data_IF_311691368571
#
_entry.id   IF_311691368571
#
_cell.length_a   1.000
_cell.length_b   1.000
_cell.length_c   1.000
_cell.angle_alpha   90.00
_cell.angle_beta   90.00
_cell.angle_gamma   90.00
#
_symmetry.space_group_name_H-M   'P 1'
#
loop_
_entity.id
_entity.type
_entity.pdbx_description
1 polymer ?
#
# COMPACT_ATOMS: atom_id res chain seq x y z
N UNK A 1 6.65 -12.53 24.92
CA UNK A 1 7.14 -11.41 25.28
C UNK A 1 5.90 -11.07 24.56
N UNK A 2 5.00 -9.64 25.59
CA UNK A 2 4.33 -8.98 25.11
C UNK A 2 4.49 -7.64 24.48
N UNK A 3 6.05 -7.52 25.00
CA UNK A 3 6.41 -6.14 24.41
C UNK A 3 7.95 -5.93 24.60
N UNK A 4 8.62 -5.17 23.87
CA UNK A 4 10.17 -5.39 23.79
C UNK A 4 10.20 -3.37 24.04
N UNK A 5 12.19 -3.89 24.22
CA UNK A 5 12.41 -2.16 24.25
C UNK A 5 13.61 -2.51 24.18
N UNK A 6 14.19 -1.21 22.61
CA UNK A 6 15.59 -1.30 22.47
C UNK A 6 15.52 0.34 22.64
N UNK A 7 16.91 0.60 22.83
CA UNK A 7 17.24 2.08 22.95
C UNK A 7 16.30 3.34 23.47
N UNK A 8 14.94 2.70 24.34
CA UNK A 8 14.02 3.89 24.61
C UNK A 8 13.16 3.66 23.79
N UNK A 9 12.97 3.12 22.72
CA UNK A 9 11.34 2.47 21.60
C UNK A 9 11.10 1.18 21.98
N UNK A 10 9.86 1.54 23.01
CA UNK A 10 9.06 0.54 23.15
C UNK A 10 8.16 -0.20 21.66
N UNK A 11 8.52 -1.67 21.36
CA UNK A 11 7.86 -2.31 20.33
C UNK A 11 6.81 -3.22 20.86
N UNK A 12 5.44 -3.22 20.40
CA UNK A 12 4.42 -4.20 20.76
C UNK A 12 4.32 -5.17 20.00
N UNK A 13 3.89 -6.23 20.25
CA UNK A 13 3.98 -7.79 19.52
C UNK A 13 3.00 -7.60 18.40
N UNK A 14 2.98 -7.92 17.41
CA UNK A 14 1.96 -8.44 16.48
C UNK A 14 1.77 -9.82 15.66
N UNK A 15 0.80 -10.76 16.41
CA UNK A 15 0.99 -12.06 15.82
C UNK A 15 0.72 -11.84 13.97
N UNK A 16 1.08 -13.18 14.15
CA UNK A 16 1.16 -13.84 12.54
C UNK A 16 -0.11 -13.75 12.37
N UNK A 17 -0.33 -13.57 10.95
CA UNK A 17 -1.26 -13.41 10.23
C UNK A 17 -1.62 -12.75 8.84
N UNK A 18 -2.69 -12.60 8.07
CA UNK A 18 -2.82 -12.17 6.94
C UNK A 18 -3.47 -11.12 6.41
N UNK A 19 -3.40 -10.06 5.60
CA UNK A 19 -4.15 -8.96 5.64
C UNK A 19 -4.29 -8.97 4.06
N UNK A 20 -5.36 -8.34 3.61
CA UNK A 20 -5.58 -7.72 2.38
C UNK A 20 -5.41 -6.51 1.89
N UNK A 21 -4.67 -6.28 1.00
CA UNK A 21 -3.90 -4.97 0.39
C UNK A 21 -4.57 -4.48 -1.26
N UNK A 22 -4.89 -3.24 -1.36
CA UNK A 22 -5.71 -2.64 -2.57
C UNK A 22 -7.07 -2.84 -2.68
N UNK A 23 -7.51 -2.73 -3.58
CA UNK A 23 -9.14 -2.70 -4.34
C UNK A 23 -9.46 -3.63 -5.06
N UNK A 24 -10.63 -4.45 -5.16
CA UNK A 24 -11.22 -5.54 -5.93
C UNK A 24 -12.39 -4.65 -6.52
N UNK A 25 -12.71 -3.22 -6.69
CA UNK A 25 -13.61 -2.24 -7.21
C UNK A 25 -13.08 -2.84 -8.86
N UNK A 26 -14.13 -2.35 -9.73
CA UNK A 26 -13.49 -3.35 -11.06
C UNK A 26 -14.01 -1.99 -12.07
N UNK A 27 -13.90 -0.88 -11.45
CA UNK A 27 -13.94 0.58 -12.14
C UNK A 27 -12.66 1.15 -12.33
N UNK A 28 -12.60 1.98 -13.36
CA UNK A 28 -10.87 1.96 -13.87
C UNK A 28 -10.48 2.64 -12.87
N UNK A 29 -11.13 3.97 -12.51
CA UNK A 29 -10.89 4.92 -11.28
C UNK A 29 -9.69 4.30 -10.02
N UNK A 30 -10.23 2.76 -9.98
CA UNK A 30 -9.25 1.78 -9.02
C UNK A 30 -7.94 1.23 -9.63
N UNK A 31 -7.98 1.45 -11.18
CA UNK A 31 -6.87 1.14 -11.66
C UNK A 31 -5.44 1.07 -10.93
N UNK A 32 -5.41 1.98 -10.23
CA UNK A 32 -3.87 2.01 -9.55
C UNK A 32 -3.94 1.34 -8.19
N UNK A 33 -4.95 1.28 -7.52
CA UNK A 33 -5.41 0.74 -6.23
C UNK A 33 -5.06 -1.22 -6.72
N UNK A 34 -5.30 -1.70 -7.61
CA UNK A 34 -5.02 -3.33 -8.03
C UNK A 34 -4.30 -3.83 -8.40
N UNK A 35 -4.01 -4.96 -8.35
CA UNK A 35 -4.81 -5.94 -7.62
C UNK A 35 -5.21 -5.58 -6.12
N UNK A 36 -6.24 -6.58 -5.90
CA UNK A 36 -6.36 -6.72 -4.28
C UNK A 36 -5.68 -8.39 -4.39
N UNK A 37 -4.82 -7.78 -3.31
CA UNK A 37 -3.74 -9.75 -2.97
C UNK A 37 -3.84 -9.49 -1.58
N UNK A 38 -3.40 -10.78 -0.80
CA UNK A 38 -3.13 -11.14 0.44
C UNK A 38 -1.99 -11.35 0.67
N UNK A 39 -1.06 -10.01 1.45
CA UNK A 39 -0.20 -10.32 2.37
C UNK A 39 -0.01 -11.03 3.52
N UNK A 40 0.78 -11.59 3.92
CA UNK A 40 1.52 -12.90 4.90
C UNK A 40 2.05 -12.41 5.94
N UNK A 41 2.23 -11.51 6.66
CA UNK A 41 2.84 -11.13 7.74
C UNK A 41 3.68 -11.95 8.93
N UNK A 42 4.49 -11.92 9.28
CA UNK A 42 5.49 -12.92 10.00
C UNK A 42 5.17 -12.36 11.72
N UNK A 43 5.41 -13.37 12.87
CA UNK A 43 5.35 -12.26 13.87
C UNK A 43 6.25 -11.40 13.72
N UNK A 44 6.09 -10.15 14.38
CA UNK A 44 6.80 -8.98 14.13
C UNK A 44 6.71 -7.94 15.56
N UNK A 45 7.45 -7.06 15.95
CA UNK A 45 6.61 -6.15 16.90
C UNK A 45 6.98 -4.41 16.07
N UNK A 46 6.30 -3.35 16.45
CA UNK A 46 5.78 -2.46 15.98
C UNK A 46 5.65 -1.36 16.84
N UNK A 47 6.09 -0.06 17.16
CA UNK A 47 6.19 0.63 17.53
C UNK A 47 5.00 1.24 17.40
N UNK A 48 3.93 1.45 18.78
CA UNK A 48 2.59 1.81 18.81
C UNK A 48 2.08 3.15 18.51
N UNK A 49 3.17 4.08 18.83
CA UNK A 49 3.29 5.88 18.49
C UNK A 49 4.20 5.97 17.78
N UNK A 50 4.17 6.67 16.21
CA UNK A 50 5.16 7.39 16.20
C UNK A 50 5.66 8.17 16.58
N UNK A 51 7.38 8.26 16.17
CA UNK A 51 8.61 8.31 16.80
C UNK A 51 8.59 10.25 17.19
N UNK A 52 8.81 10.56 19.01
CA UNK A 52 8.74 11.62 19.25
C UNK A 52 9.72 12.49 19.37
N UNK A 53 9.73 13.70 19.21
CA UNK A 53 10.91 14.80 19.51
C UNK A 53 11.89 14.50 20.60
N UNK A 54 10.97 13.93 21.56
CA UNK A 54 12.02 13.39 22.91
C UNK A 54 12.86 12.33 22.79
N UNK A 55 12.39 11.41 21.76
CA UNK A 55 13.22 9.80 21.52
C UNK A 55 13.79 10.12 20.67
N UNK A 56 13.51 10.80 19.76
CA UNK A 56 14.49 11.33 18.37
C UNK A 56 16.26 11.92 19.20
N UNK A 57 15.55 12.68 20.10
CA UNK A 57 16.94 13.16 20.52
C UNK A 57 17.51 12.44 21.46
N UNK A 58 16.98 11.60 22.15
CA UNK A 58 17.41 10.84 22.81
C UNK A 58 18.30 9.92 22.01
N UNK A 59 18.17 9.41 20.76
CA UNK A 59 18.94 8.69 19.75
C UNK A 59 19.73 9.38 19.48
N UNK A 60 19.98 10.74 18.90
CA UNK A 60 20.91 11.25 18.18
C UNK A 60 21.56 11.75 19.55
N UNK A 61 21.35 11.84 20.69
CA UNK A 61 22.02 12.53 21.99
C UNK A 61 22.58 13.77 21.66
N UNK A 62 21.47 14.53 21.32
CA UNK A 62 21.36 16.20 20.81
C UNK A 62 19.78 16.73 21.25
N UNK A 63 19.55 18.16 21.55
CA UNK A 63 18.90 18.40 21.78
C UNK A 63 18.27 18.71 19.88
N UNK A 64 17.42 18.40 19.68
CA UNK A 64 16.51 18.71 18.32
C UNK A 64 15.50 19.55 18.51
N UNK A 65 15.15 20.55 17.33
CA UNK A 65 14.43 21.83 17.84
C UNK A 65 12.50 21.32 17.50
N UNK A 66 11.90 21.90 18.21
CA UNK A 66 10.25 21.34 18.06
C UNK A 66 9.88 21.21 16.47
N UNK A 67 9.97 20.08 15.67
CA UNK A 67 8.99 19.66 14.69
C UNK A 67 9.87 18.97 13.55
N UNK A 68 11.49 19.24 14.09
CA UNK A 68 12.30 18.29 13.37
C UNK A 68 12.11 16.70 13.36
N UNK A 69 11.46 16.73 14.15
CA UNK A 69 10.83 14.46 14.50
C UNK A 69 10.08 14.79 13.52
N UNK A 70 9.74 15.87 12.76
CA UNK A 70 8.46 15.49 11.58
C UNK A 70 9.46 15.94 10.00
N UNK A 71 10.82 15.99 10.11
CA UNK A 71 11.41 16.31 8.80
C UNK A 71 12.35 15.39 8.51
N UNK A 72 12.11 14.77 7.64
CA UNK A 72 12.54 13.62 6.98
C UNK A 72 13.76 13.55 5.49
N UNK A 73 14.51 13.12 5.02
CA UNK A 73 14.68 12.22 3.76
C UNK A 73 15.77 11.19 3.91
N UNK A 74 16.46 10.46 3.01
CA UNK A 74 16.77 9.02 2.60
C UNK A 74 17.74 9.11 3.80
N UNK A 75 18.57 9.97 3.69
CA UNK A 75 20.11 9.81 4.38
C UNK A 75 19.90 9.93 5.97
N UNK A 76 19.35 11.33 7.09
CA UNK A 76 18.40 10.98 7.94
C UNK A 76 17.77 9.93 8.72
N UNK A 77 16.62 9.40 7.70
CA UNK A 77 16.34 8.14 7.58
C UNK A 77 16.98 6.74 8.01
N UNK A 78 18.42 6.60 7.09
CA UNK A 78 19.12 5.37 7.18
C UNK A 78 19.67 6.15 8.36
N UNK A 79 20.35 6.86 8.80
CA UNK A 79 21.44 6.84 9.93
C UNK A 79 20.54 6.43 11.16
N UNK A 80 19.46 6.90 11.59
CA UNK A 80 18.32 6.58 12.94
C UNK A 80 18.37 5.11 12.39
N UNK A 81 17.82 4.44 11.20
CA UNK A 81 17.68 3.16 11.23
C UNK A 81 18.74 2.11 11.85
N UNK A 82 20.38 2.46 10.98
CA UNK A 82 21.13 2.16 11.55
C UNK A 82 21.74 2.01 13.09
N UNK A 83 21.34 3.41 13.49
CA UNK A 83 21.84 3.85 15.23
C UNK A 83 20.75 2.45 16.00
N UNK A 84 19.66 2.37 15.64
CA UNK A 84 18.59 1.58 16.48
C UNK A 84 18.72 0.11 15.82
N UNK A 85 19.21 -0.29 14.85
CA UNK A 85 19.67 -1.92 14.87
C UNK A 85 21.08 -2.17 15.34
N UNK A 86 22.08 -1.24 15.49
CA UNK A 86 23.24 -0.99 16.31
C UNK A 86 22.85 -1.23 17.63
N UNK A 87 21.72 -0.87 18.19
CA UNK A 87 21.24 -0.73 19.61
C UNK A 87 20.94 -2.59 19.61
N UNK A 88 19.75 -3.04 18.89
CA UNK A 88 19.50 -4.23 18.70
C UNK A 88 20.23 -5.46 18.69
N UNK A 89 21.60 -4.85 17.94
CA UNK A 89 23.20 -5.80 18.13
C UNK A 89 23.38 -6.47 19.36
N UNK A 90 23.37 -4.93 19.75
CA UNK A 90 24.41 -4.64 21.54
C UNK A 90 23.40 -5.44 22.48
N UNK A 91 21.96 -5.23 22.59
CA UNK A 91 20.55 -5.65 23.02
C UNK A 91 20.88 -7.61 22.90
N UNK A 92 21.67 -8.23 21.88
CA UNK A 92 20.82 -9.61 21.57
C UNK A 92 21.35 -10.78 22.84
N UNK A 93 22.43 -10.36 23.65
CA UNK A 93 22.70 -11.23 24.49
C UNK A 93 21.58 -11.04 25.92
N UNK A 94 20.72 -9.98 26.13
CA UNK A 94 19.86 -9.50 26.97
C UNK A 94 18.60 -9.72 26.60
N UNK A 95 17.87 -9.89 25.33
CA UNK A 95 16.82 -10.08 25.11
C UNK A 95 16.25 -11.76 24.72
N UNK A 96 15.73 -11.63 25.70
CA UNK A 96 14.78 -13.11 25.30
C UNK A 96 14.12 -13.51 24.35
N UNK A 97 15.04 -14.46 23.46
CA UNK A 97 14.18 -14.72 22.27
C UNK A 97 15.47 -14.74 21.08
N UNK A 98 15.49 -15.32 20.00
CA UNK A 98 16.68 -15.55 18.89
C UNK A 98 16.20 -14.23 17.82
N UNK A 99 16.75 -13.25 18.30
CA UNK A 99 16.54 -11.89 17.24
C UNK A 99 17.57 -11.83 16.18
N UNK A 100 18.68 -12.81 16.31
CA UNK A 100 20.55 -12.48 15.29
C UNK A 100 19.96 -12.86 13.81
N UNK A 101 18.42 -12.58 13.43
CA UNK A 101 18.25 -12.71 11.76
C UNK A 101 16.97 -11.90 11.93
N UNK A 102 17.20 -11.12 12.71
CA UNK A 102 16.21 -9.59 12.50
C UNK A 102 16.39 -8.19 12.59
N UNK A 103 15.99 -7.59 11.76
CA UNK A 103 15.83 -5.83 11.26
C UNK A 103 14.84 -5.01 12.08
N UNK A 104 15.54 -3.82 12.42
CA UNK A 104 14.73 -2.69 12.90
C UNK A 104 14.91 -1.73 10.67
N UNK A 105 13.37 -0.94 10.27
CA UNK A 105 13.13 -0.43 9.44
C UNK A 105 12.08 -0.03 9.52
N UNK A 106 11.40 1.01 8.64
CA UNK A 106 9.82 1.31 8.38
C UNK A 106 9.11 -0.02 8.04
N UNK A 107 7.70 0.17 8.21
CA UNK A 107 6.85 -0.56 8.60
C UNK A 107 6.67 -1.10 6.60
N UNK A 108 6.77 -1.79 6.07
CA UNK A 108 5.60 -2.43 4.89
C UNK A 108 4.14 -1.90 4.69
N UNK A 109 3.26 -1.57 3.70
CA UNK A 109 1.94 -1.18 4.08
C UNK A 109 1.45 -2.38 4.58
N UNK A 110 1.91 -4.04 4.26
CA UNK A 110 1.55 -4.70 5.05
C UNK A 110 1.44 -5.20 6.45
N UNK A 111 2.34 -4.73 6.45
CA UNK A 111 2.65 -4.53 8.92
C UNK A 111 2.12 -3.49 9.03
N UNK A 112 2.02 -2.69 8.53
CA UNK A 112 1.01 -1.58 9.16
C UNK A 112 -0.36 -1.80 9.11
N UNK A 113 -0.97 -2.29 7.75
CA UNK A 113 -2.28 -2.38 8.14
C UNK A 113 -2.49 -3.57 8.78
N UNK A 114 -1.85 -4.54 8.87
CA UNK A 114 -2.25 -5.87 9.47
C UNK A 114 -1.70 -5.08 11.06
N UNK A 115 -1.00 -4.39 11.75
CA UNK A 115 -0.85 -3.79 13.05
C UNK A 115 -1.97 -2.79 13.28
N UNK A 116 -2.44 -2.06 12.35
CA UNK A 116 -3.73 -1.56 12.62
C UNK A 116 -5.15 -2.49 12.78
N UNK A 117 -5.41 -3.59 12.17
CA UNK A 117 -6.45 -4.58 12.12
C UNK A 117 -6.27 -5.11 13.58
N UNK A 118 -5.16 -5.56 14.10
CA UNK A 118 -4.32 -5.92 15.63
C UNK A 118 -4.94 -4.87 16.29
N UNK A 119 -5.10 -3.84 16.15
CA UNK A 119 -4.96 -2.34 17.31
C UNK A 119 -3.53 -1.85 18.09
N UNK A 120 -2.33 -2.50 17.09
CA UNK A 120 -1.21 -2.75 17.41
C UNK A 120 -0.51 -1.40 17.60
N UNK A 121 -1.20 -0.35 16.65
CA UNK A 121 -1.47 1.07 16.80
C UNK A 121 -1.77 2.40 16.76
N UNK A 122 -1.73 3.28 17.72
CA UNK A 122 -2.13 4.18 17.73
C UNK A 122 -2.24 5.29 16.17
N UNK A 123 -3.17 5.40 15.45
CA UNK A 123 -3.10 6.31 14.37
C UNK A 123 -3.73 7.63 14.44
N UNK A 124 -2.85 9.01 14.47
CA UNK A 124 -2.88 10.08 14.26
C UNK A 124 -3.61 10.99 12.94
N UNK A 125 -4.80 11.88 13.32
CA UNK A 125 -4.95 12.49 11.92
C UNK A 125 -3.66 13.55 11.41
N UNK A 126 -3.91 14.07 10.41
CA UNK A 126 -3.23 14.64 9.73
C UNK A 126 -1.59 13.92 9.67
N UNK A 127 -1.74 13.04 10.00
CA UNK A 127 0.29 12.07 9.97
C UNK A 127 0.21 11.78 8.53
N UNK A 128 1.32 11.68 7.71
CA UNK A 128 1.81 11.11 6.70
C UNK A 128 3.35 10.32 7.30
N UNK A 129 3.07 8.44 7.55
CA UNK A 129 3.86 7.59 8.19
C UNK A 129 4.82 7.34 7.09
N UNK A 130 5.86 7.56 6.87
CA UNK A 130 7.02 6.72 5.94
C UNK A 130 6.72 4.94 6.25
N UNK A 131 6.74 4.39 5.17
CA UNK A 131 6.64 3.22 4.79
C UNK A 131 8.13 2.25 4.19
N UNK A 132 8.37 1.42 4.55
CA UNK A 132 9.85 0.77 3.87
C UNK A 132 9.70 0.74 2.13
N UNK A 133 8.40 0.76 1.41
CA UNK A 133 8.11 -0.08 0.58
C UNK A 133 8.56 1.44 -0.17
N UNK A 134 8.46 1.54 -1.90
CA UNK A 134 9.21 2.14 -3.01
C UNK A 134 7.37 2.50 -3.31
N UNK A 135 7.26 4.11 -4.25
CA UNK A 135 6.38 4.46 -4.53
C UNK A 135 5.78 3.32 -6.26
N UNK A 136 4.78 2.76 -6.35
CA UNK A 136 4.94 2.13 -7.41
C UNK A 136 2.91 2.63 -7.98
N UNK A 137 2.73 2.36 -9.22
CA UNK A 137 1.45 2.88 -9.91
C UNK A 137 0.28 2.12 -9.90
N UNK A 138 0.86 0.33 -9.30
CA UNK A 138 -0.26 -0.46 -9.21
C UNK A 138 0.42 -1.74 -8.05
N UNK A 139 -0.45 -2.44 -7.73
CA UNK A 139 -0.02 -3.99 -6.97
C UNK A 139 0.67 -5.03 -7.67
N UNK A 140 0.44 -4.78 -8.76
CA UNK A 140 1.19 -6.09 -10.06
C UNK A 140 2.88 -6.01 -9.44
N UNK A 141 3.42 -7.12 -9.05
CA UNK A 141 4.57 -7.32 -8.74
C UNK A 141 4.99 -6.60 -7.47
N UNK A 142 3.89 -6.41 -6.37
CA UNK A 142 4.08 -6.23 -4.93
C UNK A 142 3.98 -7.60 -3.82
N UNK A 143 5.32 -7.37 -2.79
CA UNK A 143 5.34 -8.55 -2.21
C UNK A 143 4.35 -8.82 -1.27
N UNK A 144 3.95 -10.27 -1.28
CA UNK A 144 2.82 -10.71 -0.66
C UNK A 144 3.31 -11.59 0.61
N UNK A 145 4.77 -11.54 0.81
CA UNK A 145 5.41 -12.04 2.52
C UNK A 145 5.64 -10.47 3.85
N UNK A 146 4.95 -9.71 3.27
CA UNK A 146 5.97 -8.60 4.06
C UNK A 146 7.19 -7.80 4.02
N UNK A 147 7.90 -8.21 2.79
CA UNK A 147 9.06 -7.98 2.62
C UNK A 147 8.91 -6.46 1.71
N UNK A 148 10.12 -5.51 1.91
CA UNK A 148 9.41 -4.17 1.24
C UNK A 148 9.99 -4.38 -0.10
N UNK A 149 8.73 -3.61 -0.45
CA UNK A 149 8.77 -3.38 -2.21
C UNK A 149 9.87 -2.63 -2.90
N UNK A 150 10.53 -3.16 -3.36
CA UNK A 150 11.80 -2.28 -4.10
C UNK A 150 11.32 -1.12 -5.18
N UNK A 151 11.80 -0.31 -5.99
CA UNK A 151 11.28 0.66 -6.60
C UNK A 151 11.84 0.01 -8.19
N UNK A 152 11.24 -0.54 -9.35
CA UNK A 152 10.90 -1.43 -10.27
C UNK A 152 10.83 0.12 -11.50
N UNK A 153 11.73 0.82 -12.29
CA UNK A 153 11.62 1.41 -13.45
C UNK A 153 13.50 2.28 -13.12
N UNK A 154 12.86 3.13 -14.39
CA UNK A 154 13.59 5.05 -14.26
C UNK A 154 12.13 5.95 -13.92
N UNK A 155 12.76 7.15 -13.61
CA UNK A 155 12.22 8.47 -12.95
C UNK A 155 12.47 8.84 -11.78
N UNK A 156 11.85 10.19 -11.30
CA UNK A 156 11.94 11.21 -10.60
C UNK A 156 11.55 10.09 -9.26
N UNK A 157 10.26 9.14 -9.41
CA UNK A 157 10.02 8.17 -8.13
C UNK A 157 10.47 7.43 -7.68
N UNK A 158 11.87 7.30 -8.07
CA UNK A 158 12.51 6.38 -7.36
C UNK A 158 13.79 7.09 -6.32
N UNK A 159 13.64 7.86 -5.57
CA UNK A 159 13.82 8.90 -4.79
C UNK A 159 13.01 9.17 -3.71
N UNK A 160 11.77 8.33 -4.18
CA UNK A 160 10.36 8.76 -3.23
C UNK A 160 10.04 7.26 -2.50
N UNK A 161 10.03 7.74 -1.35
CA UNK A 161 9.25 6.48 -0.62
C UNK A 161 7.57 6.55 -0.45
N UNK A 162 7.45 5.25 -0.64
CA UNK A 162 5.81 5.18 0.05
C UNK A 162 5.41 5.93 1.28
N UNK A 163 4.02 6.32 1.33
CA UNK A 163 3.57 6.79 2.65
C UNK A 163 2.50 6.16 3.13
N UNK A 164 2.14 6.19 3.78
CA UNK A 164 0.33 6.39 4.64
C UNK A 164 0.04 7.88 5.00
N UNK A 165 -0.77 8.30 4.46
CA UNK A 165 -1.48 9.76 4.75
C UNK A 165 -3.14 9.14 5.21
N UNK A 166 -3.27 9.79 6.63
CA UNK A 166 -4.39 9.98 7.47
C UNK A 166 -5.38 11.21 7.24
N UNK A 167 -6.48 11.50 7.34
CA UNK A 167 -6.95 11.98 6.73
C UNK A 167 -7.32 12.96 7.72
N UNK A 168 -7.53 14.45 7.86
CA UNK A 168 -7.16 15.17 8.26
C UNK A 168 -7.97 15.49 9.96
N UNK A 169 -9.15 14.86 9.17
CA UNK A 169 -10.48 14.67 9.98
C UNK A 169 -10.83 13.51 10.82
N UNK A 170 -10.79 11.94 10.14
CA UNK A 170 -11.03 10.79 10.06
C UNK A 170 -10.17 9.86 10.10
N UNK A 171 -9.76 9.27 10.93
CA UNK A 171 -8.40 8.13 11.65
C UNK A 171 -9.50 7.22 10.48
N UNK A 172 -9.96 6.64 9.85
CA UNK A 172 -10.21 5.37 9.60
C UNK A 172 -10.50 5.61 7.46
N UNK A 173 -9.72 7.06 7.10
CA UNK A 173 -9.91 7.61 5.95
C UNK A 173 -8.05 7.47 5.62
N UNK A 174 -7.68 6.46 5.11
CA UNK A 174 -6.48 6.18 4.97
C UNK A 174 -6.04 6.29 3.31
N UNK A 175 -4.98 6.65 3.14
CA UNK A 175 -4.28 6.46 1.54
C UNK A 175 -3.19 6.43 1.51
N UNK A 176 -3.07 5.48 0.55
CA UNK A 176 -1.15 5.46 -0.18
C UNK A 176 -0.47 6.70 -0.65
N UNK A 177 0.55 7.01 -0.36
CA UNK A 177 0.88 8.69 -0.68
C UNK A 177 2.16 8.40 -1.20
N UNK A 178 2.80 9.17 -1.29
CA UNK A 178 4.68 9.52 -1.86
C UNK A 178 4.90 10.55 -1.30
N UNK A 179 6.13 10.32 -0.73
CA UNK A 179 6.94 11.23 -0.10
C UNK A 179 8.37 11.24 -0.99
N UNK A 180 8.54 12.85 -1.44
CA UNK A 180 10.28 12.92 -2.02
C UNK A 180 10.97 12.58 -0.71
N UNK A 181 12.05 11.52 -1.02
CA UNK A 181 12.97 11.13 0.10
C UNK A 181 14.43 12.06 -0.34
N UNK A 182 14.89 12.66 -1.63
CA UNK A 182 16.08 13.01 -1.91
C UNK A 182 16.42 14.59 -1.30
N UNK A 183 15.26 14.97 -0.24
CA UNK A 183 15.59 16.08 0.20
C UNK A 183 14.88 15.91 1.57
N UNK A 184 14.66 16.80 2.38
CA UNK A 184 14.34 17.19 3.79
C UNK A 184 12.72 17.73 3.18
N UNK A 185 12.03 16.68 3.92
CA UNK A 185 10.35 17.03 3.91
C UNK A 185 9.78 17.05 5.24
N UNK A 186 9.43 17.97 5.61
CA UNK A 186 8.42 18.49 6.61
C UNK A 186 6.74 17.56 6.57
N UNK A 187 6.52 17.64 7.66
CA UNK A 187 5.27 16.18 8.01
C UNK A 187 5.47 15.27 8.05
N UNK A 188 6.13 14.58 7.82
CA UNK A 188 6.31 12.87 7.68
C UNK A 188 6.89 12.29 9.26
N UNK A 189 6.08 11.29 9.63
CA UNK A 189 6.01 10.50 10.74
C UNK A 189 6.61 9.52 10.28
N UNK A 190 7.59 9.14 11.57
CA UNK A 190 8.33 8.18 11.56
C UNK A 190 7.80 6.97 12.09
N UNK A 191 7.58 5.96 12.13
CA UNK A 191 7.26 4.55 12.66
C UNK A 191 8.48 3.24 12.48
N UNK A 192 8.36 2.79 13.61
CA UNK A 192 9.72 1.67 13.02
C UNK A 192 9.34 -0.09 13.25
N UNK A 193 9.41 -0.95 12.43
CA UNK A 193 9.48 -2.13 13.22
C UNK A 193 10.49 -3.03 13.32
N UNK A 194 10.26 -3.80 14.03
CA UNK A 194 11.51 -5.39 14.54
C UNK A 194 10.56 -6.23 13.91
N UNK A 195 11.15 -6.74 12.88
CA UNK A 195 11.04 -7.93 12.05
C UNK A 195 12.04 -8.83 11.37
N UNK A 196 11.64 -10.12 11.80
CA UNK A 196 12.47 -11.25 11.18
C UNK A 196 12.91 -10.77 9.20
N UNK A 197 14.04 -11.10 9.03
CA UNK A 197 14.40 -10.87 7.91
C UNK A 197 14.14 -12.68 6.97
N UNK A 198 13.15 -12.19 6.00
CA UNK A 198 12.43 -13.36 4.97
C UNK A 198 14.23 -13.92 4.10
N UNK A 199 14.45 -15.07 4.24
CA UNK A 199 14.63 -16.24 3.71
C UNK A 199 14.28 -16.51 2.15
N UNK A 200 14.52 -16.71 1.25
CA UNK A 200 14.37 -17.43 -0.34
C UNK A 200 13.49 -16.61 -1.16
N UNK A 201 13.37 -17.10 -2.30
CA UNK A 201 12.26 -16.50 -3.00
C UNK A 201 11.20 -15.72 -2.67
N UNK A 202 11.29 -14.78 -2.70
CA UNK A 202 10.26 -13.62 -2.66
C UNK A 202 8.30 -14.13 -3.52
N UNK A 203 7.59 -14.17 -2.92
CA UNK A 203 6.02 -14.20 -2.87
C UNK A 203 5.57 -13.17 -3.88
N UNK A 204 5.70 -12.63 -5.29
CA UNK A 204 5.17 -11.21 -5.49
C UNK A 204 3.66 -11.66 -6.26
N UNK A 205 3.05 -10.45 -6.50
CA UNK A 205 1.37 -10.31 -6.83
C UNK A 205 2.44 -10.75 -9.18
N UNK A 206 1.22 -11.53 -9.87
CA UNK A 206 1.59 -11.62 -10.92
C UNK A 206 1.59 -10.52 -11.38
N UNK A 207 2.99 -10.18 -12.87
CA UNK A 207 3.38 -8.75 -13.34
C UNK A 207 2.50 -8.33 -14.08
N UNK A 208 2.33 -9.37 -15.05
CA UNK A 208 0.98 -9.19 -16.30
C UNK A 208 -0.52 -9.43 -15.58
N UNK A 209 -1.16 -8.75 -16.49
CA UNK A 209 -2.53 -8.39 -16.34
C UNK A 209 -2.90 -9.40 -17.19
N UNK A 210 -4.15 -10.02 -16.89
CA UNK A 210 -4.83 -10.82 -18.46
C UNK A 210 -5.70 -10.33 -19.05
N UNK A 211 -4.69 -9.20 -19.82
CA UNK A 211 -5.39 -8.47 -21.07
C UNK A 211 -6.52 -9.03 -21.70
N UNK A 212 -6.14 -10.53 -21.98
CA UNK A 212 -7.42 -10.95 -23.02
C UNK A 212 -8.54 -11.13 -22.37
N UNK A 213 -8.78 -11.58 -20.95
CA UNK A 213 -10.24 -11.64 -19.95
C UNK A 213 -10.64 -9.97 -19.51
N UNK A 214 -9.60 -8.90 -19.33
CA UNK A 214 -10.02 -7.58 -19.54
C UNK A 214 -10.66 -7.18 -20.57
N UNK A 215 -10.18 -7.13 -21.32
CA UNK A 215 -11.16 -6.84 -22.84
C UNK A 215 -12.16 -7.82 -23.27
N UNK A 216 -12.21 -8.58 -22.75
CA UNK A 216 -13.53 -9.36 -23.40
C UNK A 216 -14.72 -8.85 -22.15
N UNK A 217 -14.09 -9.06 -20.75
CA UNK A 217 -14.93 -8.49 -19.77
C UNK A 217 -15.60 -6.35 -19.99
N UNK A 218 -14.70 -6.21 -20.66
CA UNK A 218 -15.23 -4.60 -21.13
C UNK A 218 -16.22 -5.10 -22.15
N UNK A 219 -16.01 -5.27 -23.31
CA UNK A 219 -16.54 -5.72 -24.28
C UNK A 219 -18.13 -6.28 -23.87
N UNK A 220 -18.39 -6.98 -23.09
CA UNK A 220 -19.62 -7.76 -22.49
C UNK A 220 -20.48 -6.04 -22.03
N UNK A 221 -19.64 -5.72 -21.35
CA UNK A 221 -20.57 -4.68 -19.65
C UNK A 221 -20.71 -3.64 -21.20
N UNK A 222 -19.82 -3.13 -21.86
CA UNK A 222 -20.16 -1.61 -22.75
C UNK A 222 -21.32 -1.85 -23.35
N UNK A 223 -21.09 -3.34 -23.69
CA UNK A 223 -22.56 -4.00 -24.55
C UNK A 223 -23.77 -3.77 -23.98
N UNK A 224 -23.87 -4.55 -22.62
CA UNK A 224 -24.69 -4.41 -21.87
C UNK A 224 -25.63 -3.12 -21.17
N UNK A 225 -24.48 -2.22 -20.64
CA UNK A 225 -24.95 -0.64 -20.06
C UNK A 225 -24.72 -0.07 -20.88
N UNK A 226 -23.99 0.28 -22.15
CA UNK A 226 -23.89 0.88 -23.49
C UNK A 226 -25.05 1.24 -24.19
N UNK A 227 -24.25 0.10 -25.02
CA UNK A 227 -25.13 -0.29 -26.27
C UNK A 227 -26.83 -0.50 -26.52
N UNK A 228 -26.73 -1.72 -25.36
CA UNK A 228 -28.20 -2.61 -25.39
C UNK A 228 -29.43 -1.19 -25.01
N UNK A 229 -28.95 -0.36 -23.96
CA UNK A 229 -29.39 0.27 -22.95
C UNK A 229 -29.84 1.39 -24.52
N UNK A 230 -28.87 1.82 -25.32
CA UNK A 230 -29.53 2.75 -25.60
C UNK A 230 -30.21 2.40 -27.33
N UNK A 231 -30.47 1.40 -27.67
CA UNK A 231 -30.97 0.85 -28.61
C UNK A 231 -32.97 0.10 -27.83
N UNK A 232 -32.63 0.05 -26.89
CA UNK A 232 -34.27 -0.35 -25.77
C UNK A 232 -34.51 0.66 -25.82
N UNK A 233 -34.22 1.71 -24.93
CA UNK A 233 -34.77 2.92 -24.87
C UNK A 233 -35.95 3.77 -25.75
N UNK A 234 -35.42 3.80 -26.89
CA UNK A 234 -36.19 4.50 -27.90
C UNK A 234 -37.35 3.58 -28.64
N UNK A 235 -36.52 2.31 -28.86
CA UNK A 235 -37.84 1.53 -29.12
C UNK A 235 -38.66 1.65 -28.29
N UNK A 236 -38.56 1.08 -27.32
CA UNK A 236 -39.84 0.91 -26.30
C UNK A 236 -40.45 2.21 -26.49
N UNK A 237 -39.93 3.25 -25.98
CA UNK A 237 -40.68 4.78 -26.63
C UNK A 237 -41.93 4.95 -27.79
N UNK A 238 -41.78 3.76 -28.57
CA UNK A 238 -42.06 3.84 -29.87
C UNK A 238 -41.24 4.78 -31.19
N UNK A 239 -40.09 5.61 -30.62
CA UNK A 239 -39.46 5.83 -31.75
C UNK A 239 -38.44 4.35 -33.00
N UNK A 240 -39.49 3.90 -33.20
CA UNK A 240 -38.53 3.22 -34.42
C UNK A 240 -38.16 3.45 -35.45
N UNK A 241 -38.41 4.21 -36.06
CA UNK A 241 -38.12 4.43 -37.71
C UNK A 241 -36.49 5.53 -37.17
N UNK A 242 -36.22 6.45 -35.79
CA UNK A 242 -34.89 6.81 -34.85
C UNK A 242 -34.18 5.66 -34.77
N UNK A 243 -34.33 4.51 -34.55
CA UNK A 243 -33.75 3.04 -34.13
C UNK A 243 -32.88 2.56 -35.56
N UNK A 244 -33.48 3.33 -36.71
CA UNK A 244 -32.99 2.65 -38.03
C UNK A 244 -32.20 3.36 -38.42
N UNK A 245 -32.90 5.12 -38.62
CA UNK A 245 -31.96 5.95 -39.06
C UNK A 245 -31.08 6.29 -38.48
N UNK A 246 -30.93 6.55 -37.32
CA UNK A 246 -29.61 6.90 -35.79
C UNK A 246 -29.45 6.29 -35.87
N UNK A 247 -29.61 4.99 -36.07
CA UNK A 247 -28.61 4.00 -35.33
C UNK A 247 -27.08 3.82 -35.17
N UNK A 248 -26.34 4.82 -35.52
CA UNK A 248 -24.75 5.61 -35.87
C UNK A 248 -25.10 5.93 -34.32
N UNK A 249 -26.14 7.29 -34.23
CA UNK A 249 -26.07 7.56 -32.45
C UNK A 249 -26.28 7.40 -31.89
N UNK A 250 -27.41 6.12 -31.91
CA UNK A 250 -27.31 5.37 -31.18
C UNK A 250 -26.46 4.86 -30.52
N UNK A 251 -25.55 4.02 -31.00
CA UNK A 251 -24.50 3.04 -31.03
C UNK A 251 -23.84 3.32 -30.41
N UNK A 252 -23.00 4.97 -30.74
CA UNK A 252 -21.78 5.97 -30.67
C UNK A 252 -22.17 6.24 -28.85
N UNK A 253 -23.69 7.01 -28.58
CA UNK A 253 -24.17 7.20 -26.68
C UNK A 253 -23.74 6.05 -26.62
N UNK A 254 -23.92 5.11 -26.99
CA UNK A 254 -23.99 3.75 -25.86
C UNK A 254 -22.78 3.26 -25.80
N UNK A 255 -21.38 3.40 -26.95
CA UNK A 255 -20.33 3.09 -26.72
C UNK A 255 -19.99 4.39 -25.47
N UNK A 256 -20.14 6.10 -25.38
CA UNK A 256 -19.81 6.69 -24.24
C UNK A 256 -20.68 6.43 -23.15
N UNK A 257 -21.68 6.04 -22.77
CA UNK A 257 -22.27 5.75 -21.95
C UNK A 257 -21.75 4.25 -20.96
N UNK A 258 -21.38 3.51 -21.96
CA UNK A 258 -20.55 2.31 -21.73
C UNK A 258 -19.00 2.38 -21.30
N UNK A 259 -19.02 3.68 -21.64
CA UNK A 259 -17.26 3.97 -21.10
C UNK A 259 -17.21 4.70 -19.97
N UNK A 260 -18.30 5.97 -19.69
CA UNK A 260 -18.48 6.32 -18.50
C UNK A 260 -19.12 5.44 -17.69
N UNK A 261 -20.11 4.55 -17.49
CA UNK A 261 -20.16 3.31 -16.50
C UNK A 261 -19.13 2.77 -16.27
N UNK A 262 -18.20 2.30 -16.90
CA UNK A 262 -17.12 1.58 -17.05
C UNK A 262 -15.54 2.33 -15.55
N UNK A 263 -15.67 3.54 -16.24
CA UNK A 263 -14.63 4.30 -15.18
C UNK A 263 -15.30 4.39 -13.56
N UNK A 264 -16.80 4.30 -13.29
CA UNK A 264 -17.07 4.32 -12.24
C UNK A 264 -17.08 2.99 -11.38
N UNK A 265 -17.90 1.66 -12.46
CA UNK A 265 -18.32 0.70 -12.16
C UNK A 265 -17.87 -0.47 -12.96
N UNK A 266 -17.70 -1.91 -12.58
CA UNK A 266 -17.05 -3.13 -13.11
C UNK A 266 -17.49 -3.93 -12.28
N UNK A 267 -17.89 -5.22 -12.26
CA UNK A 267 -17.73 -6.58 -11.62
C UNK A 267 -16.91 -6.21 -10.70
N UNK A 268 -16.88 -6.82 -9.46
CA UNK A 268 -15.52 -7.36 -8.42
C UNK A 268 -14.70 -7.58 -9.12
N UNK A 269 -13.25 -7.51 -9.49
CA UNK A 269 -12.12 -8.55 -9.78
C UNK A 269 -11.30 -9.56 -8.37
N UNK A 270 -11.00 -10.30 -8.96
CA UNK A 270 -10.36 -11.78 -7.85
C UNK A 270 -9.76 -11.19 -7.06
N UNK A 271 -9.34 -11.27 -5.82
CA UNK A 271 -8.34 -11.24 -5.18
C UNK A 271 -7.19 -12.73 -5.32
N UNK A 272 -6.02 -11.96 -5.54
CA UNK A 272 -4.93 -13.18 -5.73
C UNK A 272 -4.69 -13.25 -4.44
N UNK A 273 -4.64 -14.34 -3.70
CA UNK A 273 -4.38 -15.16 -2.71
C UNK A 273 -2.56 -15.51 -2.90
N UNK A 274 -1.98 -15.61 -1.71
CA UNK A 274 -0.72 -16.13 -1.28
C UNK A 274 -0.55 -16.89 -2.23
N UNK A 275 -1.36 -18.74 -2.22
CA UNK A 275 -1.03 -19.68 -3.20
C UNK A 275 -0.63 -19.51 -4.49
N UNK A 276 -1.36 -17.99 -4.89
CA UNK A 276 -1.70 -17.80 -6.79
C UNK A 276 -0.61 -17.07 -6.78
N UNK A 277 0.45 -16.59 -5.95
CA UNK A 277 1.76 -15.52 -6.15
C UNK A 277 2.57 -16.13 -6.75
N UNK A 278 3.37 -15.55 -8.01
CA UNK A 278 4.56 -15.87 -8.20
C UNK A 278 5.67 -15.42 -7.28
N UNK A 279 6.50 -17.02 -7.47
CA UNK A 279 7.80 -17.14 -6.98
C UNK A 279 8.78 -17.04 -8.01
N UNK A 280 9.80 -16.33 -7.82
CA UNK A 280 10.77 -15.86 -8.52
C UNK A 280 12.04 -16.43 -8.11
N UNK A 281 12.52 -17.46 -8.70
CA UNK A 281 14.04 -17.70 -8.63
C UNK A 281 14.84 -16.77 -8.66
N UNK A 282 15.56 -16.27 -7.79
CA UNK A 282 16.84 -15.21 -8.18
C UNK A 282 17.57 -15.75 -8.85
#
# INVERSE_FOLDING_TARGET
MSSLEINGLKFSKVKRGSVFVGESKGGWIYAGQRPCHEVRCPEFYIMENTLTNQQLSNLIDSNIASGDENVWNSERLSVIIALVNDSLRESLEILTGDFTNWEIRCPTQGEWMHAKEQQAIEINCKAKEILADAVTGNYRGAMMDGRPRGFEGHGPMQWHSATMEIHPSNKDIIALSSAPMDRENKGLSLRLVLTPIRKGSPVTVPRKADLAGNIKSELIWTVLLGVVPSFAIPWLRGMGDYVYSGWVNLLFGGLCAGFVTGAFWRPRRPIIMYEDGEQHQS
#
